data_IF_399858617741
#
_entry.id   IF_399858617741
#
_cell.length_a   1.000
_cell.length_b   1.000
_cell.length_c   1.000
_cell.angle_alpha   90.00
_cell.angle_beta   90.00
_cell.angle_gamma   90.00
#
_symmetry.space_group_name_H-M   'P 1'
#
loop_
_entity.id
_entity.type
_entity.pdbx_description
1 polymer ?
#
# COMPACT_ATOMS: atom_id res chain seq x y z
N UNK A 1 -44.35 35.51 0.36
CA UNK A 1 -42.60 35.41 -0.45
C UNK A 1 -42.17 36.11 0.62
N UNK A 2 -41.70 37.41 1.39
CA UNK A 2 -40.73 37.45 2.32
C UNK A 2 -40.38 36.08 3.08
N UNK A 3 -41.34 35.24 3.91
CA UNK A 3 -40.95 34.11 4.76
C UNK A 3 -39.96 33.11 3.80
N UNK A 4 -40.51 32.85 2.53
CA UNK A 4 -39.93 31.61 1.52
C UNK A 4 -38.58 32.24 1.29
N UNK A 5 -38.31 33.10 1.14
CA UNK A 5 -36.86 33.89 0.67
C UNK A 5 -35.96 33.55 1.97
N UNK A 6 -36.03 34.03 3.49
CA UNK A 6 -35.58 33.63 4.38
C UNK A 6 -35.29 31.72 4.70
N UNK A 7 -35.63 31.01 3.86
CA UNK A 7 -35.59 29.65 4.30
C UNK A 7 -34.80 29.19 2.86
N UNK A 8 -34.88 29.69 2.19
CA UNK A 8 -33.61 29.26 0.93
C UNK A 8 -32.43 29.85 1.18
N UNK A 9 -32.58 31.06 2.11
CA UNK A 9 -31.12 31.58 2.56
C UNK A 9 -29.96 30.70 3.99
N UNK A 10 -30.88 29.98 4.56
CA UNK A 10 -30.66 28.68 5.35
C UNK A 10 -30.10 27.94 5.35
N UNK A 11 -30.43 27.10 3.84
CA UNK A 11 -30.19 26.01 3.17
C UNK A 11 -28.73 26.36 2.52
N UNK A 12 -28.29 27.44 2.07
CA UNK A 12 -27.42 28.05 1.38
C UNK A 12 -25.95 28.13 2.21
N UNK A 13 -26.32 27.90 3.58
CA UNK A 13 -24.69 27.78 4.32
C UNK A 13 -24.51 26.48 4.83
N UNK A 14 -25.12 25.60 4.19
CA UNK A 14 -24.91 23.50 5.00
C UNK A 14 -24.06 23.28 4.01
N UNK A 15 -24.03 24.26 2.60
CA UNK A 15 -23.08 23.57 1.80
C UNK A 15 -21.50 23.44 1.93
N UNK A 16 -21.58 23.94 2.72
CA UNK A 16 -20.03 24.19 3.50
C UNK A 16 -19.11 22.59 3.67
N UNK A 17 -19.28 21.83 2.70
CA UNK A 17 -18.51 20.64 2.61
C UNK A 17 -17.36 20.46 3.94
N UNK A 18 -17.27 20.97 5.00
CA UNK A 18 -16.04 21.03 5.73
C UNK A 18 -15.00 19.50 5.40
N UNK A 19 -14.01 19.89 4.98
CA UNK A 19 -12.90 18.36 4.69
C UNK A 19 -12.77 18.02 5.61
N UNK A 20 -13.25 17.36 6.57
CA UNK A 20 -12.81 16.35 7.85
C UNK A 20 -11.30 16.18 7.50
N UNK A 21 -10.92 16.63 8.48
CA UNK A 21 -9.00 16.21 8.83
C UNK A 21 -9.20 14.36 9.27
N UNK A 22 -8.06 14.49 8.14
CA UNK A 22 -7.90 12.82 7.96
C UNK A 22 -7.73 11.87 9.43
N UNK A 23 -8.18 11.06 9.36
CA UNK A 23 -8.15 10.43 11.28
C UNK A 23 -6.96 9.38 11.08
N UNK A 24 -5.44 9.72 10.85
CA UNK A 24 -4.24 9.14 10.58
C UNK A 24 -4.27 8.27 11.49
N UNK A 25 -4.58 8.27 13.21
CA UNK A 25 -4.50 6.98 13.34
C UNK A 25 -5.63 5.83 13.24
N UNK A 26 -6.81 5.42 12.31
CA UNK A 26 -7.49 4.83 11.71
C UNK A 26 -6.61 4.33 10.84
N UNK A 27 -6.06 5.34 10.09
CA UNK A 27 -5.22 4.91 8.51
C UNK A 27 -4.11 3.48 9.33
N UNK A 28 -3.19 4.35 10.46
CA UNK A 28 -1.94 3.58 10.52
C UNK A 28 -2.31 2.15 11.57
N UNK A 29 -3.46 2.35 12.11
CA UNK A 29 -4.22 1.19 12.95
C UNK A 29 -4.44 0.04 11.55
N UNK A 30 -5.28 0.53 10.50
CA UNK A 30 -5.48 -0.27 9.50
C UNK A 30 -3.70 -1.11 8.92
N UNK A 31 -2.70 -0.35 8.79
CA UNK A 31 -1.70 -0.59 8.17
C UNK A 31 -1.23 -1.73 9.22
N UNK A 32 -1.04 -1.53 10.28
CA UNK A 32 -0.34 -2.33 11.14
C UNK A 32 -0.90 -3.95 11.68
N UNK A 33 -2.97 -3.12 11.39
CA UNK A 33 -3.33 -4.66 11.43
C UNK A 33 -3.45 -5.50 10.07
N UNK A 34 -2.85 -5.09 8.62
CA UNK A 34 -2.84 -5.82 7.72
C UNK A 34 -1.41 -6.38 7.43
N UNK A 35 0.10 -5.25 8.03
CA UNK A 35 0.90 -6.65 8.71
C UNK A 35 0.85 -7.73 10.08
N UNK A 36 0.32 -7.59 10.35
CA UNK A 36 -0.05 -8.32 11.99
C UNK A 36 -0.86 -9.72 11.10
N UNK A 37 -1.88 -9.06 10.28
CA UNK A 37 -2.48 -10.47 9.39
C UNK A 37 -1.46 -11.46 8.85
N UNK A 38 -0.50 -10.53 7.92
CA UNK A 38 0.51 -11.69 7.43
C UNK A 38 1.30 -12.08 7.86
N UNK A 39 1.97 -11.68 9.56
CA UNK A 39 2.79 -12.27 10.63
C UNK A 39 2.40 -13.28 11.53
N UNK A 40 1.55 -13.60 11.20
CA UNK A 40 0.35 -14.29 12.11
C UNK A 40 0.02 -15.20 10.72
N UNK A 41 0.29 -15.29 9.50
CA UNK A 41 -0.46 -15.93 8.32
C UNK A 41 -2.14 -16.31 8.19
N UNK A 42 -2.45 -14.94 8.77
CA UNK A 42 -3.92 -14.94 8.65
C UNK A 42 -4.25 -14.64 7.49
N UNK A 43 -4.64 -15.71 6.17
CA UNK A 43 -4.76 -15.46 5.03
C UNK A 43 -6.42 -14.35 4.79
N UNK A 44 -7.17 -14.75 5.16
CA UNK A 44 -8.54 -14.31 5.39
C UNK A 44 -8.55 -12.91 5.61
N UNK A 45 -8.03 -12.56 7.35
CA UNK A 45 -7.96 -11.25 7.41
C UNK A 45 -6.86 -10.03 6.77
N UNK A 46 -5.65 -10.54 5.95
CA UNK A 46 -4.56 -10.38 5.55
C UNK A 46 -5.01 -9.89 3.71
N UNK A 47 -5.67 -10.23 3.65
CA UNK A 47 -6.84 -9.94 2.01
C UNK A 47 -8.24 -9.25 2.54
N UNK A 48 -8.73 -9.39 3.78
CA UNK A 48 -10.27 -7.83 3.75
C UNK A 48 -9.46 -7.09 4.11
N UNK A 49 -8.01 -6.77 4.67
CA UNK A 49 -7.57 -5.16 4.39
C UNK A 49 -6.91 -4.79 3.36
N UNK A 50 -6.97 -5.77 2.28
CA UNK A 50 -7.05 -4.59 0.73
C UNK A 50 -8.59 -4.79 -0.02
N UNK A 51 -8.50 -4.07 -1.08
CA UNK A 51 -9.52 -3.63 -1.97
C UNK A 51 -9.43 -4.62 -3.22
N UNK A 52 -10.79 -4.92 -3.76
CA UNK A 52 -11.03 -6.06 -4.71
C UNK A 52 -9.84 -5.89 -5.62
N UNK A 53 -9.47 -4.79 -6.16
CA UNK A 53 -8.58 -4.44 -7.21
C UNK A 53 -7.44 -4.30 -6.68
N UNK A 54 -6.63 -4.49 -5.17
CA UNK A 54 -5.81 -4.30 -4.79
C UNK A 54 -4.55 -4.90 -6.19
N UNK A 55 -3.49 -4.00 -5.63
CA UNK A 55 -2.21 -4.07 -6.70
C UNK A 55 -0.98 -4.28 -5.18
N UNK A 56 -0.31 -5.37 -5.78
CA UNK A 56 1.29 -5.63 -4.19
C UNK A 56 2.02 -5.96 -5.81
N UNK A 57 3.27 -5.04 -5.47
CA UNK A 57 4.83 -5.24 -6.18
C UNK A 57 5.71 -5.77 -5.30
N UNK A 58 6.32 -6.63 -5.22
CA UNK A 58 7.18 -6.98 -4.34
C UNK A 58 8.77 -6.39 -4.71
N UNK A 59 9.43 -7.01 -4.36
CA UNK A 59 11.15 -6.73 -4.36
C UNK A 59 11.67 -6.83 -5.86
N UNK A 60 11.52 -7.83 -6.51
CA UNK A 60 12.21 -8.38 -7.68
C UNK A 60 11.12 -7.88 -8.87
N UNK A 61 11.67 -7.46 -10.12
CA UNK A 61 11.50 -6.71 -11.37
C UNK A 61 10.18 -7.15 -12.13
N UNK A 62 10.27 -8.51 -11.81
CA UNK A 62 9.13 -9.41 -12.55
C UNK A 62 7.78 -9.25 -11.60
N UNK A 63 7.81 -9.21 -10.46
CA UNK A 63 6.65 -8.45 -9.11
C UNK A 63 5.44 -7.89 -9.35
N UNK A 64 4.77 -7.65 -10.28
CA UNK A 64 3.54 -7.02 -10.02
C UNK A 64 2.08 -7.81 -10.22
N UNK A 65 1.34 -8.03 -9.21
CA UNK A 65 0.28 -9.01 -9.22
C UNK A 65 -0.84 -8.28 -8.96
N UNK A 66 -2.00 -8.69 -9.42
CA UNK A 66 -3.11 -7.82 -9.21
C UNK A 66 -3.88 -8.89 -7.91
N UNK A 67 -4.52 -8.35 -7.50
CA UNK A 67 -5.12 -9.30 -6.02
C UNK A 67 -5.61 -10.63 -6.02
N UNK A 68 -5.59 -11.15 -7.46
CA UNK A 68 -6.13 -12.80 -7.66
C UNK A 68 -4.65 -13.60 -7.74
N UNK A 69 -3.65 -13.01 -8.35
CA UNK A 69 -2.65 -13.58 -8.91
C UNK A 69 -2.11 -13.56 -7.66
N UNK A 70 -1.80 -12.21 -6.36
CA UNK A 70 -0.97 -12.26 -5.38
C UNK A 70 -1.73 -13.02 -4.61
N UNK A 71 -3.33 -13.56 -4.74
CA UNK A 71 -3.67 -14.61 -3.68
C UNK A 71 -3.15 -16.02 -3.62
N UNK A 72 -3.06 -15.97 -5.19
CA UNK A 72 -2.50 -17.39 -5.79
C UNK A 72 -1.05 -17.80 -5.15
N UNK A 73 -0.10 -16.54 -5.49
CA UNK A 73 1.20 -16.29 -5.43
C UNK A 73 1.66 -16.92 -3.83
N UNK A 74 0.71 -16.29 -3.09
CA UNK A 74 1.22 -15.81 -1.31
C UNK A 74 0.26 -17.31 -0.23
N UNK A 75 -0.33 -17.65 -0.97
CA UNK A 75 -1.35 -18.94 -0.61
C UNK A 75 -0.08 -19.70 0.25
N UNK A 76 0.57 -20.20 -0.91
CA UNK A 76 1.58 -21.49 -0.09
C UNK A 76 2.12 -20.96 1.41
N UNK A 77 2.54 -19.86 1.30
CA UNK A 77 3.42 -18.95 2.46
C UNK A 77 2.70 -19.09 3.90
N UNK A 78 1.41 -18.31 3.62
CA UNK A 78 0.26 -18.73 4.72
C UNK A 78 0.01 -19.76 5.05
N UNK A 79 -0.16 -20.75 4.29
CA UNK A 79 -0.59 -22.15 4.50
C UNK A 79 0.74 -22.67 5.55
N UNK A 80 1.80 -22.30 4.83
CA UNK A 80 3.03 -22.94 6.31
C UNK A 80 3.09 -22.20 7.21
N UNK A 81 2.35 -21.09 7.56
CA UNK A 81 2.24 -20.63 8.90
C UNK A 81 3.38 -19.21 8.48
N UNK A 82 4.30 -18.98 7.25
CA UNK A 82 5.45 -18.34 7.21
C UNK A 82 5.34 -17.20 5.69
N UNK A 83 4.42 -16.54 6.08
CA UNK A 83 3.97 -15.38 5.15
C UNK A 83 5.36 -14.59 5.76
N UNK A 84 5.14 -13.57 5.65
CA UNK A 84 6.09 -12.11 6.19
C UNK A 84 5.87 -11.72 7.25
N UNK A 85 6.78 -10.99 7.97
CA UNK A 85 6.29 -10.11 9.67
C UNK A 85 7.50 -9.38 8.90
N UNK A 86 6.62 -7.97 9.05
CA UNK A 86 7.21 -6.47 8.81
C UNK A 86 7.00 -5.60 9.86
N UNK A 87 7.51 -4.71 10.80
CA UNK A 87 7.49 -4.36 11.82
C UNK A 87 7.68 -2.47 11.10
N UNK A 88 6.62 -1.56 11.63
CA UNK A 88 7.29 -0.54 11.37
C UNK A 88 7.91 0.12 12.18
N UNK A 89 9.10 1.03 11.42
CA UNK A 89 9.88 2.03 11.92
C UNK A 89 9.37 3.36 12.11
N UNK A 90 9.13 3.51 10.70
CA UNK A 90 8.79 5.13 10.85
C UNK A 90 8.05 5.10 9.68
N UNK A 91 6.84 6.03 9.37
CA UNK A 91 5.74 6.04 9.06
C UNK A 91 5.16 7.50 8.67
N UNK A 92 5.03 7.87 7.61
CA UNK A 92 4.67 9.29 6.91
C UNK A 92 3.87 8.43 6.42
N UNK A 93 1.99 9.29 6.95
CA UNK A 93 0.93 9.36 6.56
C UNK A 93 0.27 10.34 5.36
N UNK A 94 -0.06 10.55 4.27
CA UNK A 94 -0.78 11.86 3.63
C UNK A 94 -1.81 11.57 2.93
N UNK A 95 -2.81 12.47 2.78
CA UNK A 95 -4.55 12.56 2.00
C UNK A 95 -4.17 13.53 0.99
N UNK A 96 -5.16 13.09 -0.33
CA UNK A 96 -5.35 14.32 -1.54
C UNK A 96 -6.38 13.22 -1.99
N UNK A 97 -7.56 14.19 -2.09
CA UNK A 97 -8.80 14.15 -3.10
C UNK A 97 -9.12 12.81 -2.55
N UNK A 98 -9.77 12.34 -1.29
CA UNK A 98 -9.96 11.04 -0.63
C UNK A 98 -9.32 9.93 -1.03
N UNK A 99 -8.66 9.94 -0.77
CA UNK A 99 -7.05 9.27 -1.53
C UNK A 99 -6.11 9.29 -0.09
N UNK A 100 -5.57 8.14 0.63
CA UNK A 100 -4.56 8.33 1.34
C UNK A 100 -3.35 7.67 0.73
N UNK A 101 -1.68 8.02 0.50
CA UNK A 101 -1.09 7.36 0.43
C UNK A 101 0.45 7.81 1.39
N UNK A 102 1.15 6.65 1.75
CA UNK A 102 1.96 6.42 2.94
C UNK A 102 3.23 5.74 2.48
N UNK A 103 4.37 6.05 3.50
CA UNK A 103 5.44 5.61 3.20
C UNK A 103 6.04 4.86 4.55
N UNK A 104 6.36 3.84 4.71
CA UNK A 104 7.43 3.39 5.86
C UNK A 104 8.78 2.47 5.57
N UNK A 105 9.73 2.62 6.75
CA UNK A 105 10.39 2.03 6.78
C UNK A 105 9.76 1.07 7.58
N UNK A 106 10.60 0.14 7.00
CA UNK A 106 10.07 -1.17 7.86
C UNK A 106 11.63 -2.19 7.94
N UNK A 107 11.14 -3.15 9.40
CA UNK A 107 12.16 -3.99 9.91
C UNK A 107 11.76 -5.30 9.22
N UNK A 108 12.67 -6.09 8.70
CA UNK A 108 11.94 -7.29 7.78
C UNK A 108 13.28 -8.20 7.84
N UNK A 109 13.25 -9.49 7.61
CA UNK A 109 14.22 -10.10 7.26
C UNK A 109 15.26 -10.08 6.11
N UNK A 110 14.96 -9.22 5.52
CA UNK A 110 16.00 -8.80 4.37
C UNK A 110 16.84 -7.33 4.95
N UNK A 111 16.47 -6.85 6.24
CA UNK A 111 17.05 -5.68 6.91
C UNK A 111 15.81 -4.72 5.96
N UNK A 112 16.05 -2.95 6.64
CA UNK A 112 15.36 -2.12 6.11
C UNK A 112 14.74 -2.31 4.77
N UNK A 113 13.46 -2.26 5.14
CA UNK A 113 12.72 -2.14 3.48
C UNK A 113 11.88 -1.04 3.61
N UNK A 114 11.57 -0.26 2.31
CA UNK A 114 10.39 0.94 2.40
C UNK A 114 9.40 -0.20 1.84
N UNK A 115 7.99 0.32 2.60
CA UNK A 115 6.64 0.06 2.01
C UNK A 115 6.53 1.69 1.29
N UNK A 116 5.78 1.52 0.57
CA UNK A 116 4.63 2.64 -0.04
C UNK A 116 3.59 2.38 -0.73
N UNK A 117 2.48 2.83 -0.10
CA UNK A 117 1.00 2.20 -0.49
C UNK A 117 0.25 3.51 -0.74
N UNK A 118 -0.89 2.96 -1.34
CA UNK A 118 -2.28 3.88 -0.99
C UNK A 118 -3.47 3.20 -0.83
N UNK A 119 -4.16 3.67 0.08
CA UNK A 119 -5.49 3.29 0.65
C UNK A 119 -6.80 3.92 0.40
N UNK A 120 -7.71 3.28 -0.01
CA UNK A 120 -9.20 3.43 -0.35
C UNK A 120 -9.67 3.73 1.18
N UNK A 121 -10.88 4.49 1.43
CA UNK A 121 -12.27 3.82 2.25
C UNK A 121 -13.40 3.14 1.36
N UNK A 122 -13.03 1.92 1.92
CA UNK A 122 -14.18 0.36 1.29
C UNK A 122 -15.26 0.51 2.66
N UNK A 123 -16.63 -0.02 2.55
CA UNK A 123 -17.56 -0.21 3.50
C UNK A 123 -17.06 0.36 4.63
N UNK A 124 -16.59 1.82 4.71
CA UNK A 124 -15.94 2.32 6.05
C UNK A 124 -14.69 1.78 6.78
N UNK A 125 -13.86 1.19 6.31
CA UNK A 125 -12.57 0.74 6.74
C UNK A 125 -11.86 1.11 5.21
N UNK A 126 -10.42 1.62 5.50
CA UNK A 126 -9.15 1.99 5.33
C UNK A 126 -8.90 0.43 4.65
N UNK A 127 -8.23 0.08 3.23
CA UNK A 127 -8.25 -0.66 2.91
C UNK A 127 -6.81 -0.53 1.63
N UNK A 128 -5.96 -1.26 2.33
CA UNK A 128 -4.33 -0.90 0.64
C UNK A 128 -5.22 -1.26 -0.49
N UNK A 129 -5.09 -0.52 -1.04
CA UNK A 129 -5.33 -0.06 -3.00
C UNK A 129 -3.92 -0.73 -3.83
N UNK A 130 -3.30 -0.21 -3.42
CA UNK A 130 -1.64 -0.60 -4.07
C UNK A 130 -0.53 -0.66 -3.09
N UNK A 131 0.74 -1.45 -3.13
CA UNK A 131 1.42 -1.53 -2.17
C UNK A 131 2.82 -2.20 -3.27
N UNK A 132 4.20 -1.23 -2.45
CA UNK A 132 5.28 -1.47 -3.20
C UNK A 132 6.48 -1.72 -2.05
N UNK A 133 7.14 -2.83 -2.27
CA UNK A 133 8.07 -3.54 -1.18
C UNK A 133 9.04 -2.76 -1.72
N UNK A 134 9.96 -2.52 -1.14
CA UNK A 134 11.64 -1.90 -1.98
C UNK A 134 12.81 -2.31 -0.74
N UNK A 135 13.56 -3.09 -0.98
CA UNK A 135 14.63 -3.33 -0.22
C UNK A 135 15.63 -1.65 -0.32
N UNK A 136 15.93 -1.03 0.81
CA UNK A 136 16.16 0.09 1.10
C UNK A 136 17.95 0.19 1.30
N UNK A 137 18.50 0.22 0.21
CA UNK A 137 19.93 -0.01 -0.41
C UNK A 137 20.99 1.54 -0.43
N UNK A 138 21.92 1.50 0.92
CA UNK A 138 22.58 2.55 1.15
C UNK A 138 23.53 3.32 -0.23
N UNK A 139 23.35 4.18 -0.64
CA UNK A 139 23.78 5.00 -1.66
C UNK A 139 25.10 4.17 -2.08
N UNK A 140 26.73 4.15 -1.06
CA UNK A 140 27.51 4.18 -1.56
C UNK A 140 27.68 2.50 -1.48
N UNK A 141 26.32 1.57 -1.72
CA UNK A 141 26.92 0.13 -1.96
C UNK A 141 25.65 0.28 -3.49
N UNK A 142 25.75 0.93 -3.89
CA UNK A 142 24.62 0.96 -5.50
C UNK A 142 25.65 0.38 -6.42
N UNK A 143 26.49 0.94 -6.54
CA UNK A 143 27.50 0.56 -7.39
C UNK A 143 27.88 -1.50 -7.37
N UNK A 144 28.18 -2.02 -6.05
CA UNK A 144 28.19 -3.52 -5.99
C UNK A 144 27.22 -3.80 -6.04
N UNK A 145 26.24 -3.25 -5.46
CA UNK A 145 24.34 -3.66 -6.40
C UNK A 145 24.20 -3.94 -7.63
N UNK A 146 24.56 -2.43 -8.24
CA UNK A 146 24.04 -2.84 -9.49
C UNK A 146 25.36 -3.48 -10.70
N UNK A 147 26.35 -3.74 -9.86
CA UNK A 147 27.42 -5.00 -10.71
C UNK A 147 27.04 -6.29 -10.32
N UNK A 148 26.27 -6.52 -9.60
CA UNK A 148 25.73 -8.08 -9.19
C UNK A 148 24.11 -8.23 -10.34
N UNK A 149 23.82 -7.24 -10.69
CA UNK A 149 22.64 -8.03 -11.65
C UNK A 149 22.75 -7.54 -12.77
N UNK A 150 23.71 -6.57 -12.88
CA UNK A 150 24.12 -6.41 -14.36
C UNK A 150 23.75 -7.28 -15.98
N UNK A 151 23.93 -8.49 -15.31
CA UNK A 151 23.53 -9.17 -16.70
C UNK A 151 22.10 -9.26 -17.01
N UNK A 152 21.69 -10.15 -15.43
CA UNK A 152 20.29 -10.09 -15.67
C UNK A 152 19.24 -8.93 -16.13
N UNK A 153 19.33 -7.66 -15.20
CA UNK A 153 18.94 -6.12 -15.97
C UNK A 153 19.10 -6.32 -17.13
N UNK A 154 20.26 -6.38 -17.71
CA UNK A 154 20.14 -6.20 -19.63
C UNK A 154 19.66 -6.91 -20.09
N UNK A 155 19.02 -8.46 -19.95
CA UNK A 155 18.56 -9.33 -20.64
C UNK A 155 17.13 -9.05 -20.33
N UNK A 156 16.76 -8.85 -19.16
CA UNK A 156 15.00 -8.22 -18.96
C UNK A 156 14.66 -6.95 -19.55
N UNK A 157 15.88 -6.09 -19.58
CA UNK A 157 15.77 -4.42 -20.16
C UNK A 157 15.34 -4.81 -21.61
N UNK A 158 15.82 -5.50 -22.42
CA UNK A 158 15.94 -6.14 -23.59
C UNK A 158 14.27 -6.87 -23.53
N UNK A 159 13.95 -7.81 -22.97
CA UNK A 159 12.65 -8.37 -23.09
C UNK A 159 11.57 -7.60 -22.73
N UNK A 160 11.80 -6.32 -22.29
CA UNK A 160 10.61 -5.38 -21.72
C UNK A 160 10.50 -4.83 -23.34
N UNK A 161 11.54 -4.19 -23.86
CA UNK A 161 11.73 -3.49 -25.04
C UNK A 161 11.34 -4.71 -26.27
N UNK A 162 11.08 -5.57 -26.22
CA UNK A 162 10.71 -6.40 -27.44
C UNK A 162 9.03 -6.48 -27.38
N UNK A 163 8.67 -6.33 -26.27
CA UNK A 163 7.19 -6.47 -25.85
C UNK A 163 6.44 -5.14 -25.59
N UNK A 164 6.88 -3.84 -26.67
CA UNK A 164 6.30 -2.56 -26.98
C UNK A 164 6.18 -2.68 -28.53
#
# INVERSE_FOLDING_TARGET
MKNFLLYFTVILLYSCASKQPLNTAAVEQSIDAWHKAAAQANYEKYFDLMTDHAVFIGTDATENWQLEEFKTFSKPYFDKGKAWSFTSLERNVYSANGWVYFDELLDTQMGICRGSGVMRMQDGKWKIAHYVLSIAVPNDNVSSLTAMKKEWDANYIETLKDQK
#
